data_IF_188256137191
#
_entry.id   IF_188256137191
#
_cell.length_a   1.000
_cell.length_b   1.000
_cell.length_c   1.000
_cell.angle_alpha   90.00
_cell.angle_beta   90.00
_cell.angle_gamma   90.00
#
_symmetry.space_group_name_H-M   'P 1'
#
loop_
_entity.id
_entity.type
_entity.pdbx_description
1 polymer ?
#
# COMPACT_ATOMS: atom_id res chain seq x y z
N UNK A 1 29.21 -17.66 8.15
CA UNK A 1 27.96 -16.75 7.45
C UNK A 1 28.35 -15.49 7.89
N UNK A 2 28.24 -14.61 6.66
CA UNK A 2 28.59 -12.84 7.09
C UNK A 2 26.98 -11.98 7.29
N UNK A 3 26.66 -12.07 7.88
CA UNK A 3 25.42 -10.33 7.60
C UNK A 3 25.59 -9.85 6.93
N UNK A 4 24.67 -9.53 6.71
CA UNK A 4 23.61 -8.55 5.53
C UNK A 4 22.89 -7.37 5.87
N UNK A 5 23.34 -6.25 5.89
CA UNK A 5 22.62 -5.08 6.13
C UNK A 5 22.22 -4.39 5.32
N UNK A 6 20.94 -4.25 5.36
CA UNK A 6 20.22 -3.15 4.56
C UNK A 6 20.17 -1.79 5.06
N UNK A 7 20.54 -1.34 4.18
CA UNK A 7 21.01 0.37 4.75
C UNK A 7 20.15 1.42 3.83
N UNK A 8 19.23 0.68 2.75
CA UNK A 8 18.00 2.06 2.57
C UNK A 8 16.62 0.94 1.72
N UNK A 9 15.89 1.47 1.89
CA UNK A 9 14.53 1.11 1.70
C UNK A 9 13.26 2.35 1.66
N UNK A 10 12.62 1.62 0.55
CA UNK A 10 11.79 2.89 -0.12
C UNK A 10 10.22 1.69 0.03
N UNK A 11 9.03 2.55 0.38
CA UNK A 11 7.87 2.12 0.49
C UNK A 11 7.19 2.99 -0.14
N UNK A 12 5.88 1.82 -0.95
CA UNK A 12 4.59 2.32 -1.24
C UNK A 12 3.50 1.40 -1.22
N UNK A 13 2.40 2.24 0.13
CA UNK A 13 1.33 1.14 0.59
C UNK A 13 -0.19 2.26 0.86
N UNK A 14 -0.60 1.25 1.37
CA UNK A 14 -2.18 2.57 1.44
C UNK A 14 -2.17 3.34 2.47
N UNK A 15 -0.93 3.42 3.64
CA UNK A 15 -0.43 4.44 4.67
C UNK A 15 0.55 5.40 3.51
N UNK A 16 0.80 5.85 2.46
CA UNK A 16 1.50 6.78 1.71
C UNK A 16 2.28 6.77 1.11
N UNK A 17 3.20 7.13 -0.01
CA UNK A 17 4.02 7.02 -0.70
C UNK A 17 5.36 7.75 0.36
N UNK A 18 6.20 6.64 0.35
CA UNK A 18 7.63 6.86 0.97
C UNK A 18 7.65 6.00 2.43
N UNK A 19 8.89 6.04 3.38
CA UNK A 19 8.84 5.71 4.27
C UNK A 19 8.29 6.98 5.67
N UNK A 20 8.57 7.97 5.24
CA UNK A 20 8.12 9.25 5.99
C UNK A 20 6.80 9.30 6.48
N UNK A 21 5.98 9.04 5.24
CA UNK A 21 4.32 8.75 5.34
C UNK A 21 3.76 7.67 6.03
N UNK A 22 4.70 6.40 5.66
CA UNK A 22 4.48 5.11 6.51
C UNK A 22 4.55 5.46 7.69
N UNK A 23 6.17 5.96 8.36
CA UNK A 23 6.30 6.06 9.49
C UNK A 23 5.16 6.83 10.62
N UNK A 24 4.99 8.22 9.65
CA UNK A 24 3.67 9.15 10.70
C UNK A 24 2.38 8.11 10.85
N UNK A 25 1.99 7.46 9.81
CA UNK A 25 1.00 6.43 9.86
C UNK A 25 0.75 5.81 11.08
N UNK A 26 2.22 4.96 10.76
CA UNK A 26 1.86 4.01 12.40
C UNK A 26 2.34 4.39 13.68
N UNK A 27 3.12 5.41 13.69
CA UNK A 27 3.27 6.63 14.99
C UNK A 27 1.55 7.27 15.36
N UNK A 28 1.05 7.44 14.25
CA UNK A 28 -0.45 7.89 14.45
C UNK A 28 -1.92 6.91 14.65
N UNK A 29 -1.18 5.82 14.72
CA UNK A 29 -1.79 4.24 14.88
C UNK A 29 -2.92 4.47 13.80
N UNK A 30 -2.70 4.73 12.30
CA UNK A 30 -3.65 5.07 11.43
C UNK A 30 -4.06 3.97 10.50
N UNK A 31 -4.81 3.36 10.41
CA UNK A 31 -5.00 2.13 9.01
C UNK A 31 -5.13 3.19 7.71
N UNK A 32 -4.70 2.06 7.00
CA UNK A 32 -4.68 2.56 5.85
C UNK A 32 -5.83 1.70 4.76
N UNK A 33 -6.85 0.86 5.74
CA UNK A 33 -8.05 -0.01 5.10
C UNK A 33 -9.40 1.22 4.67
N UNK A 34 -9.32 1.02 3.54
CA UNK A 34 -10.96 1.22 3.49
C UNK A 34 -12.23 0.04 3.11
N UNK A 35 -13.42 0.72 3.62
CA UNK A 35 -14.13 -0.87 2.81
C UNK A 35 -13.75 -1.20 1.11
N UNK A 36 -14.08 -2.18 1.21
CA UNK A 36 -13.96 -2.87 -0.18
C UNK A 36 -14.92 -2.67 -1.04
N UNK A 37 -14.86 -2.10 -1.91
CA UNK A 37 -15.74 -1.70 -3.20
C UNK A 37 -15.65 -2.48 -4.17
N UNK A 38 -15.01 -3.36 -4.13
CA UNK A 38 -15.07 -4.83 -4.85
C UNK A 38 -16.38 -4.96 -5.44
N UNK A 39 -16.71 -4.92 -6.45
CA UNK A 39 -18.11 -5.73 -6.58
C UNK A 39 -18.29 -7.24 -7.12
N UNK A 40 -17.25 -7.97 -7.05
CA UNK A 40 -17.38 -9.77 -6.87
C UNK A 40 -17.66 -10.19 -6.04
N UNK A 41 -18.45 -9.37 -4.58
CA UNK A 41 -18.37 -10.24 -3.79
C UNK A 41 -19.26 -9.25 -2.70
N UNK A 42 -20.75 -9.49 -2.13
CA UNK A 42 -21.64 -8.81 -1.00
C UNK A 42 -20.56 -9.10 -0.12
N UNK A 43 -19.66 -9.05 0.10
CA UNK A 43 -18.48 -9.29 1.19
C UNK A 43 -18.16 -7.99 2.17
N UNK A 44 -18.42 -7.81 3.16
CA UNK A 44 -18.20 -6.29 4.14
C UNK A 44 -17.01 -6.93 4.43
N UNK A 45 -15.57 -6.70 3.45
CA UNK A 45 -14.29 -6.45 3.77
C UNK A 45 -13.62 -5.20 3.77
N UNK A 46 -12.09 -5.62 3.81
CA UNK A 46 -11.77 -3.65 4.11
C UNK A 46 -10.40 -4.12 3.10
N UNK A 47 -9.91 -3.17 2.45
CA UNK A 47 -9.01 -3.09 1.45
C UNK A 47 -7.48 -2.37 1.46
N UNK A 48 -6.52 -2.47 1.47
CA UNK A 48 -5.48 -1.35 1.40
C UNK A 48 -5.06 -0.94 0.57
N UNK A 49 -6.11 0.41 -0.13
CA UNK A 49 -5.85 1.09 -1.35
C UNK A 49 -4.71 1.65 -1.75
N UNK A 50 -3.98 1.77 -2.19
CA UNK A 50 -2.82 2.83 -2.93
C UNK A 50 -3.22 3.92 -3.65
N UNK A 51 -3.14 4.91 -3.53
CA UNK A 51 -3.33 6.16 -4.46
C UNK A 51 -2.69 6.02 -5.77
N UNK A 52 -3.22 6.20 -6.66
CA UNK A 52 -3.05 6.31 -7.76
C UNK A 52 -2.53 4.70 -8.85
N UNK A 53 -2.65 3.86 -8.24
CA UNK A 53 -2.21 2.41 -8.76
C UNK A 53 -3.57 2.70 -9.89
N UNK A 54 -4.56 2.45 -9.47
CA UNK A 54 -5.43 2.40 -10.48
C UNK A 54 -5.82 3.12 -11.53
N UNK A 55 -4.95 4.33 -11.25
CA UNK A 55 -5.06 5.05 -12.61
C UNK A 55 -3.90 4.68 -13.74
N UNK A 56 -2.90 3.92 -13.41
CA UNK A 56 -2.06 3.20 -14.05
C UNK A 56 -2.53 2.12 -15.26
N UNK A 57 -2.46 2.40 -16.27
CA UNK A 57 -2.95 1.45 -17.60
C UNK A 57 -1.76 0.74 -17.83
N UNK A 58 -2.55 -0.71 -17.91
CA UNK A 58 -1.48 -1.81 -18.80
C UNK A 58 -1.29 -1.28 -19.93
N UNK A 59 0.32 -1.86 -20.72
CA UNK A 59 0.22 -1.95 -22.11
C UNK A 59 -0.51 -3.18 -22.56
N UNK A 60 -1.07 -2.32 -23.79
CA UNK A 60 -1.78 -3.94 -24.06
C UNK A 60 -0.65 -4.94 -24.57
N UNK A 61 0.27 -4.98 -24.02
CA UNK A 61 1.60 -6.28 -25.07
C UNK A 61 1.85 -6.79 -23.63
N UNK A 62 1.56 -6.59 -22.53
CA UNK A 62 1.58 -6.69 -20.97
C UNK A 62 0.87 -8.04 -20.63
#
# INVERSE_FOLDING_TARGET
MQPLILTHVSLVNSLGEGVDATLTALRERRSGLLPCSFRLSEMETWVGQVSGVESVRFSPNL
#
